data_IF_555191443243
#
_entry.id   IF_555191443243
#
_cell.length_a   1.000
_cell.length_b   1.000
_cell.length_c   1.000
_cell.angle_alpha   90.00
_cell.angle_beta   90.00
_cell.angle_gamma   90.00
#
_symmetry.space_group_name_H-M   'P 1'
#
loop_
_entity.id
_entity.type
_entity.pdbx_description
1 polymer ?
#
# COMPACT_ATOMS: atom_id res chain seq x y z
N UNK A 1 -23.09 -16.99 5.24
CA UNK A 1 -23.10 -16.02 6.55
C UNK A 1 -21.75 -16.93 6.93
N UNK A 2 -20.67 -16.23 7.38
CA UNK A 2 -19.53 -17.39 7.64
C UNK A 2 -18.73 -16.72 8.98
N UNK A 3 -18.76 -16.92 9.97
CA UNK A 3 -17.78 -17.21 10.98
C UNK A 3 -16.47 -17.77 11.19
N UNK A 4 -15.45 -17.30 11.06
CA UNK A 4 -14.23 -18.65 10.97
C UNK A 4 -13.53 -17.83 12.02
N UNK A 5 -12.71 -18.49 12.98
CA UNK A 5 -11.93 -18.27 14.11
C UNK A 5 -10.50 -19.03 14.11
N UNK A 6 -9.69 -18.57 13.63
CA UNK A 6 -8.01 -19.45 13.09
C UNK A 6 -7.62 -19.08 14.48
N UNK A 7 -6.71 -20.23 15.18
CA UNK A 7 -5.66 -20.19 16.17
C UNK A 7 -4.60 -20.72 15.45
N UNK A 8 -3.55 -20.25 15.25
CA UNK A 8 -1.88 -20.73 14.70
C UNK A 8 -1.05 -20.50 15.46
N UNK A 9 -0.03 -21.84 15.76
CA UNK A 9 0.86 -21.42 16.20
C UNK A 9 2.05 -22.13 15.35
N UNK A 10 2.94 -21.46 14.64
CA UNK A 10 4.02 -21.35 14.50
C UNK A 10 5.73 -21.60 14.87
N UNK A 11 6.82 -22.07 14.82
CA UNK A 11 7.92 -22.04 15.43
C UNK A 11 9.02 -22.54 14.33
N UNK A 12 10.13 -22.07 14.23
CA UNK A 12 11.12 -22.11 12.79
C UNK A 12 12.39 -21.66 13.67
N UNK A 13 13.46 -22.17 12.67
CA UNK A 13 14.83 -21.80 13.51
C UNK A 13 15.07 -21.22 11.65
N UNK A 14 16.21 -20.12 11.62
CA UNK A 14 16.67 -19.85 9.99
C UNK A 14 17.84 -19.14 10.21
N UNK A 15 18.68 -19.10 9.49
CA UNK A 15 20.05 -18.35 9.23
C UNK A 15 20.21 -17.74 8.06
N UNK A 16 20.85 -16.36 7.72
CA UNK A 16 21.19 -15.59 7.09
C UNK A 16 22.35 -14.91 7.27
N UNK A 17 22.93 -14.91 6.22
CA UNK A 17 24.26 -14.15 5.79
C UNK A 17 23.97 -13.12 4.63
N UNK A 18 24.32 -11.99 5.21
CA UNK A 18 24.15 -10.64 4.14
C UNK A 18 25.82 -10.02 3.99
N UNK A 19 26.06 -10.12 2.63
CA UNK A 19 27.38 -9.51 2.66
C UNK A 19 26.96 -8.12 1.80
N UNK A 20 27.65 -6.89 2.31
CA UNK A 20 27.65 -5.64 2.23
C UNK A 20 28.69 -5.17 1.00
N UNK A 21 29.05 -4.82 0.51
CA UNK A 21 29.98 -3.76 -0.23
C UNK A 21 29.71 -2.66 -0.13
N UNK A 22 30.71 -2.12 0.96
CA UNK A 22 31.23 -0.65 1.08
C UNK A 22 31.97 -0.17 1.04
N UNK A 23 32.21 0.94 -0.06
CA UNK A 23 33.63 1.42 -0.53
C UNK A 23 34.42 0.23 -0.83
N UNK A 24 34.44 -0.66 -1.11
CA UNK A 24 35.41 -1.59 -2.16
C UNK A 24 35.43 -2.70 -1.11
N UNK A 25 34.92 -2.68 0.25
CA UNK A 25 35.13 -3.55 1.40
C UNK A 25 33.83 -4.13 0.89
N UNK A 26 34.20 -5.64 1.52
CA UNK A 26 33.49 -6.68 1.79
C UNK A 26 32.61 -7.09 3.13
N UNK A 27 31.68 -6.84 3.63
CA UNK A 27 31.89 -7.19 5.07
C UNK A 27 30.63 -7.99 5.37
N UNK A 28 31.01 -8.94 5.41
CA UNK A 28 29.78 -10.44 6.09
C UNK A 28 28.77 -10.01 7.13
N UNK A 29 27.77 -10.63 7.38
CA UNK A 29 27.48 -10.55 8.37
C UNK A 29 26.56 -11.78 8.64
N UNK A 30 26.54 -13.21 9.61
CA UNK A 30 25.86 -14.27 10.14
C UNK A 30 25.12 -13.66 11.28
N UNK A 31 23.59 -13.99 10.75
CA UNK A 31 23.10 -14.10 11.77
C UNK A 31 21.82 -15.32 11.92
N UNK A 32 21.59 -16.00 12.68
CA UNK A 32 20.59 -17.12 13.05
C UNK A 32 19.32 -16.30 13.96
N UNK A 33 18.80 -16.95 13.64
CA UNK A 33 17.17 -16.59 14.25
C UNK A 33 16.55 -17.87 14.77
N UNK A 34 15.68 -17.77 15.91
CA UNK A 34 14.54 -18.90 16.23
C UNK A 34 13.42 -17.55 16.36
N UNK A 35 12.34 -18.29 15.82
CA UNK A 35 11.60 -17.41 15.79
C UNK A 35 9.84 -18.20 15.70
N UNK A 36 9.04 -17.49 16.44
CA UNK A 36 7.31 -18.25 16.85
C UNK A 36 6.61 -17.20 16.37
N UNK A 37 5.27 -17.71 16.25
CA UNK A 37 4.02 -16.39 16.35
C UNK A 37 2.98 -17.41 16.79
N UNK A 38 2.17 -16.83 17.83
CA UNK A 38 0.94 -17.15 18.35
C UNK A 38 -0.28 -16.44 17.64
N UNK A 39 -0.50 -16.68 16.58
CA UNK A 39 -2.04 -15.87 15.60
C UNK A 39 -3.13 -16.50 16.34
N UNK A 40 -4.15 -15.40 16.35
CA UNK A 40 -5.38 -15.83 16.26
C UNK A 40 -6.38 -14.62 16.02
N UNK A 41 -7.11 -15.23 14.71
CA UNK A 41 -8.17 -14.23 14.16
C UNK A 41 -9.58 -14.76 14.42
N UNK A 42 -10.31 -14.02 14.32
CA UNK A 42 -11.90 -13.91 14.16
C UNK A 42 -12.14 -13.08 12.89
N UNK A 43 -12.97 -13.46 11.90
CA UNK A 43 -13.65 -12.94 10.81
C UNK A 43 -14.82 -13.23 11.05
N UNK A 44 -15.46 -12.08 11.17
CA UNK A 44 -16.78 -12.63 10.60
C UNK A 44 -17.77 -11.94 8.75
N UNK A 45 -18.44 -12.46 8.47
CA UNK A 45 -18.59 -11.50 7.18
C UNK A 45 -20.78 -11.58 7.54
N UNK A 46 -20.73 -10.66 7.41
CA UNK A 46 -22.66 -10.48 6.89
C UNK A 46 -23.00 -9.90 5.18
N UNK A 47 -23.77 -10.54 4.73
CA UNK A 47 -23.90 -10.40 3.25
C UNK A 47 -25.09 -10.08 3.09
N UNK A 48 -26.30 -8.75 2.65
CA UNK A 48 -27.17 -8.55 2.25
C UNK A 48 -27.07 -8.86 0.62
N UNK A 49 -28.07 -9.40 -0.20
CA UNK A 49 -28.25 -8.94 -1.40
C UNK A 49 -29.48 -9.28 -2.19
N UNK A 50 -30.55 -7.83 -2.80
CA UNK A 50 -31.21 -7.83 -3.65
C UNK A 50 -31.32 -7.87 -4.87
N UNK A 51 -32.01 -8.97 -6.00
CA UNK A 51 -31.99 -8.64 -7.01
C UNK A 51 -33.32 -8.20 -7.43
N UNK A 52 -33.68 -6.82 -8.43
CA UNK A 52 -35.12 -6.80 -9.25
C UNK A 52 -35.39 -6.11 -10.28
N UNK A 53 -36.01 -6.42 -10.94
CA UNK A 53 -35.93 -6.32 -12.52
C UNK A 53 -35.39 -4.84 -12.66
N UNK A 54 -35.24 -3.82 -11.62
CA UNK A 54 -35.23 -2.47 -11.98
C UNK A 54 -33.87 -2.24 -10.92
N UNK A 55 -33.84 -2.61 -9.46
CA UNK A 55 -33.08 -2.11 -9.37
C UNK A 55 -31.88 -3.30 -8.65
N UNK A 56 -30.70 -3.52 -8.39
CA UNK A 56 -30.05 -4.48 -7.59
C UNK A 56 -29.26 -3.66 -6.40
N UNK A 57 -29.71 -4.38 -5.26
CA UNK A 57 -29.25 -3.74 -3.62
C UNK A 57 -27.87 -4.61 -2.92
N UNK A 58 -26.93 -4.61 -2.69
CA UNK A 58 -25.81 -5.72 -2.19
C UNK A 58 -25.48 -4.49 -0.75
N UNK A 59 -25.54 -5.14 0.39
CA UNK A 59 -24.51 -4.68 1.54
C UNK A 59 -23.66 -6.15 1.89
N UNK A 60 -22.31 -5.56 1.93
CA UNK A 60 -21.29 -6.78 2.78
C UNK A 60 -21.05 -6.08 3.90
N UNK A 61 -21.20 -6.17 5.02
CA UNK A 61 -20.07 -6.28 5.74
C UNK A 61 -18.78 -7.09 6.30
N UNK A 62 -17.87 -6.78 6.44
CA UNK A 62 -16.93 -7.72 7.00
C UNK A 62 -16.32 -7.18 8.03
N UNK A 63 -15.83 -7.88 9.54
CA UNK A 63 -14.91 -7.63 10.42
C UNK A 63 -13.67 -8.29 10.74
N UNK A 64 -12.88 -8.05 11.09
CA UNK A 64 -11.54 -8.95 11.30
C UNK A 64 -11.20 -8.19 12.57
N UNK A 65 -10.95 -9.51 13.43
CA UNK A 65 -10.49 -9.04 14.93
C UNK A 65 -9.06 -9.90 15.01
N UNK A 66 -7.77 -9.17 14.96
CA UNK A 66 -6.32 -10.01 14.83
C UNK A 66 -5.81 -9.78 16.06
N UNK A 67 -5.02 -10.82 16.46
CA UNK A 67 -3.94 -10.65 17.34
C UNK A 67 -2.38 -11.53 17.25
N UNK A 68 -1.69 -10.72 17.13
CA UNK A 68 0.08 -11.93 16.89
C UNK A 68 0.50 -11.51 17.84
N UNK A 69 1.42 -12.66 18.42
CA UNK A 69 2.86 -12.45 19.33
C UNK A 69 3.41 -12.76 18.56
N UNK A 70 4.40 -12.53 17.71
CA UNK A 70 5.69 -13.05 16.93
C UNK A 70 7.11 -12.47 17.64
N UNK A 71 7.51 -13.60 18.02
CA UNK A 71 8.60 -13.08 18.68
C UNK A 71 9.86 -13.90 18.16
N UNK A 72 11.39 -13.10 18.36
CA UNK A 72 12.28 -13.91 16.88
C UNK A 72 13.72 -13.59 17.85
N UNK A 73 14.54 -14.42 18.68
CA UNK A 73 15.59 -14.57 19.32
C UNK A 73 16.64 -14.59 17.77
N UNK A 74 17.46 -13.46 18.30
CA UNK A 74 18.82 -13.54 16.97
C UNK A 74 19.83 -13.42 17.79
N UNK A 75 20.62 -14.32 17.31
CA UNK A 75 22.49 -14.58 17.51
C UNK A 75 23.27 -14.25 16.65
N UNK A 76 23.51 -12.70 16.95
CA UNK A 76 24.41 -12.23 16.18
C UNK A 76 26.51 -12.17 17.27
N UNK A 77 27.00 -12.90 16.07
CA UNK A 77 28.55 -12.91 16.72
C UNK A 77 27.89 -13.54 18.43
N UNK A 78 28.55 -12.85 19.39
CA UNK A 78 28.28 -13.06 20.83
C UNK A 78 27.23 -12.79 22.16
N UNK A 79 26.26 -11.80 20.57
CA UNK A 79 25.09 -10.53 21.12
C UNK A 79 23.83 -11.79 20.99
N UNK A 80 22.89 -11.98 21.97
CA UNK A 80 21.69 -12.37 21.64
C UNK A 80 20.50 -11.09 21.89
N UNK A 81 20.04 -11.20 21.26
CA UNK A 81 19.02 -9.98 20.86
C UNK A 81 17.72 -10.82 20.67
N UNK A 82 16.55 -10.89 22.21
CA UNK A 82 15.43 -11.01 22.21
C UNK A 82 14.54 -10.05 21.45
N UNK A 83 13.61 -9.93 20.62
CA UNK A 83 12.58 -9.38 20.11
C UNK A 83 11.35 -9.81 20.18
N UNK A 84 10.13 -8.97 20.61
CA UNK A 84 9.10 -9.61 20.59
C UNK A 84 7.74 -8.46 20.39
N UNK A 85 6.82 -8.74 19.58
CA UNK A 85 5.76 -7.63 18.87
C UNK A 85 4.65 -8.36 19.64
N UNK A 86 3.64 -7.54 20.05
CA UNK A 86 2.35 -7.76 20.56
C UNK A 86 1.31 -6.96 19.43
N UNK A 87 1.15 -7.59 18.42
CA UNK A 87 -0.22 -6.76 17.63
C UNK A 87 -1.11 -7.21 17.52
N UNK A 88 -2.09 -5.96 17.44
CA UNK A 88 -3.49 -6.45 18.01
C UNK A 88 -3.81 -5.32 17.20
N UNK A 89 -5.10 -6.05 15.74
CA UNK A 89 -5.89 -5.23 15.06
C UNK A 89 -7.33 -5.47 15.17
N UNK A 90 -8.14 -4.22 14.86
CA UNK A 90 -10.10 -4.37 14.70
C UNK A 90 -9.97 -3.90 13.17
N UNK A 91 -10.62 -4.61 12.60
CA UNK A 91 -10.71 -4.12 11.28
C UNK A 91 -12.38 -4.33 11.00
N UNK A 92 -12.79 -3.52 10.00
CA UNK A 92 -14.42 -3.26 9.59
C UNK A 92 -14.70 -2.78 8.49
N UNK A 93 -14.93 -3.48 7.43
CA UNK A 93 -15.05 -2.82 6.40
C UNK A 93 -16.73 -2.86 5.52
N UNK A 94 -17.38 -1.59 5.19
CA UNK A 94 -18.57 -1.91 4.93
C UNK A 94 -18.77 -1.71 3.29
N UNK A 95 -19.52 -2.52 2.49
CA UNK A 95 -19.51 -2.14 1.08
C UNK A 95 -20.97 -1.81 0.75
N UNK A 96 -21.37 -1.28 0.74
CA UNK A 96 -23.08 -1.34 -0.38
C UNK A 96 -22.60 -0.76 -1.22
N UNK A 97 -23.69 -1.17 -2.53
CA UNK A 97 -24.10 -1.21 -4.00
C UNK A 97 -25.00 -1.10 -3.99
N UNK A 98 -25.68 0.35 -4.61
CA UNK A 98 -26.81 0.16 -5.31
C UNK A 98 -27.21 0.71 -6.68
N UNK A 99 -27.50 -0.25 -7.60
CA UNK A 99 -27.73 0.32 -9.15
C UNK A 99 -29.33 0.29 -9.39
N UNK A 100 -30.14 1.34 -9.75
CA UNK A 100 -30.89 1.87 -9.97
C UNK A 100 -30.77 1.65 -11.76
N UNK A 101 -32.12 1.15 -12.28
CA UNK A 101 -32.27 1.11 -13.97
C UNK A 101 -33.48 1.92 -13.76
N UNK A 102 -33.57 3.02 -14.80
CA UNK A 102 -34.74 3.84 -14.77
C UNK A 102 -35.41 3.21 -16.43
N UNK A 103 -34.67 2.31 -16.98
CA UNK A 103 -35.00 1.33 -18.31
C UNK A 103 -34.24 0.49 -18.74
N UNK A 104 -34.18 -0.47 -19.82
CA UNK A 104 -33.47 -1.52 -20.00
C UNK A 104 -32.24 -1.12 -20.21
N UNK A 105 -31.27 -0.11 -20.81
CA UNK A 105 -30.26 0.53 -20.92
C UNK A 105 -29.91 1.51 -19.33
N UNK A 106 -30.45 2.15 -19.34
CA UNK A 106 -30.29 3.34 -18.54
C UNK A 106 -30.23 3.35 -16.79
N UNK A 107 -28.88 3.63 -16.10
CA UNK A 107 -28.94 3.45 -15.13
C UNK A 107 -28.20 4.24 -13.79
N UNK A 108 -27.98 4.13 -13.08
CA UNK A 108 -27.07 4.63 -11.92
C UNK A 108 -26.74 3.23 -10.91
N UNK A 109 -24.76 3.77 -11.26
CA UNK A 109 -24.53 2.69 -9.95
C UNK A 109 -24.10 3.12 -9.37
N UNK A 110 -24.24 3.64 -7.82
CA UNK A 110 -23.53 3.52 -6.61
C UNK A 110 -23.10 2.79 -5.95
N UNK A 111 -21.98 3.05 -5.60
CA UNK A 111 -20.90 2.42 -4.66
C UNK A 111 -20.53 3.29 -3.29
N UNK A 112 -20.78 2.94 -2.04
CA UNK A 112 -20.24 3.10 -1.36
C UNK A 112 -19.40 2.09 0.02
N UNK A 113 -18.00 2.86 0.35
CA UNK A 113 -17.43 1.98 1.00
C UNK A 113 -17.23 2.90 2.35
N UNK A 114 -17.05 2.01 3.63
CA UNK A 114 -16.49 2.44 4.62
C UNK A 114 -15.82 1.32 5.22
N UNK A 115 -14.35 2.27 5.83
CA UNK A 115 -13.34 1.38 6.55
C UNK A 115 -12.64 1.64 7.16
N UNK A 116 -13.00 1.23 8.79
CA UNK A 116 -12.27 1.65 9.97
C UNK A 116 -11.01 0.23 10.13
N UNK A 117 -9.92 0.62 10.89
CA UNK A 117 -9.04 0.06 11.56
C UNK A 117 -8.70 0.86 12.55
N UNK A 118 -8.26 -0.14 13.48
CA UNK A 118 -7.35 0.40 14.83
C UNK A 118 -6.86 -0.85 15.21
N UNK A 119 -5.01 -0.53 15.22
CA UNK A 119 -4.40 -1.69 15.30
C UNK A 119 -2.87 -0.44 16.79
N UNK A 120 -2.62 -1.66 17.26
CA UNK A 120 -1.70 -1.42 18.75
C UNK A 120 -0.73 -2.49 18.37
N UNK A 121 0.59 -1.75 18.29
CA UNK A 121 1.69 -2.65 18.06
C UNK A 121 3.03 -2.02 19.30
N UNK A 122 2.47 -3.27 20.08
CA UNK A 122 3.71 -2.78 20.80
C UNK A 122 5.16 -3.92 20.66
N UNK A 123 6.10 -3.05 20.77
CA UNK A 123 7.31 -3.45 20.05
C UNK A 123 8.47 -3.79 21.63
N UNK A 124 8.69 -5.09 21.95
CA UNK A 124 9.97 -5.06 23.12
C UNK A 124 11.49 -5.67 21.97
N UNK A 125 12.79 -4.73 22.63
CA UNK A 125 13.79 -5.19 22.31
C UNK A 125 14.61 -5.38 23.63
N UNK A 126 15.57 -6.52 23.71
CA UNK A 126 16.38 -6.63 25.01
C UNK A 126 17.62 -7.57 24.25
N UNK A 127 18.82 -7.00 24.66
CA UNK A 127 20.24 -7.30 24.25
C UNK A 127 20.77 -7.65 25.30
N UNK A 128 20.90 -9.54 25.17
CA UNK A 128 21.67 -9.95 26.51
C UNK A 128 23.05 -9.90 25.96
N UNK A 129 23.97 -9.53 26.63
CA UNK A 129 25.19 -9.72 26.97
C UNK A 129 25.64 -10.78 27.34
N UNK A 130 26.18 -11.53 26.85
CA UNK A 130 26.85 -13.05 27.59
C UNK A 130 27.68 -12.70 27.93
N UNK A 131 28.56 -11.48 28.23
CA UNK A 131 29.79 -11.16 28.91
C UNK A 131 29.43 -9.69 29.72
N UNK A 132 29.19 -10.08 30.93
CA UNK A 132 28.95 -8.97 31.94
C UNK A 132 28.04 -8.68 32.58
N UNK A 133 27.75 -8.56 33.77
CA UNK A 133 26.51 -8.60 35.06
C UNK A 133 25.93 -6.72 34.53
N UNK A 134 26.39 -6.17 33.61
CA UNK A 134 25.97 -4.40 33.52
C UNK A 134 24.20 -4.73 32.96
N UNK A 135 23.92 -3.58 33.58
CA UNK A 135 22.28 -3.57 33.12
C UNK A 135 21.95 -3.23 31.24
N UNK A 136 21.09 -4.36 31.23
CA UNK A 136 20.57 -4.91 29.81
C UNK A 136 20.36 -3.44 28.91
N UNK A 137 20.88 -2.77 27.66
CA UNK A 137 19.69 -1.89 26.97
C UNK A 137 18.66 -2.68 26.94
N UNK A 138 17.59 -2.22 26.94
CA UNK A 138 16.45 -2.58 26.88
C UNK A 138 15.57 -0.92 25.55
N UNK A 139 14.41 -1.60 24.82
CA UNK A 139 13.78 -0.87 24.09
C UNK A 139 12.46 -1.04 23.85
N UNK A 140 11.69 -0.39 24.54
CA UNK A 140 10.30 -0.72 24.02
C UNK A 140 9.45 0.61 23.01
N UNK A 141 8.94 -0.39 21.86
CA UNK A 141 7.86 1.03 21.11
C UNK A 141 6.63 1.02 21.26
N UNK A 142 5.62 1.99 21.51
CA UNK A 142 4.54 1.52 21.21
C UNK A 142 4.17 2.24 20.11
N UNK A 143 3.14 1.47 19.12
CA UNK A 143 2.28 2.21 17.91
C UNK A 143 0.79 2.09 18.08
N UNK A 144 -0.02 2.99 17.65
CA UNK A 144 -1.07 3.00 17.81
C UNK A 144 -1.78 3.46 16.24
N UNK A 145 -2.70 2.72 15.56
CA UNK A 145 -2.97 3.60 14.32
C UNK A 145 -4.73 3.48 14.53
N UNK A 146 -5.44 4.35 14.44
CA UNK A 146 -6.67 4.37 13.64
C UNK A 146 -6.77 5.00 12.34
N UNK A 147 -7.62 4.22 11.27
CA UNK A 147 -7.46 4.51 10.07
C UNK A 147 -9.64 4.50 9.69
N UNK A 148 -9.57 5.53 9.24
CA UNK A 148 -11.32 5.99 8.83
C UNK A 148 -10.82 6.21 7.41
N UNK A 149 -11.48 5.74 6.38
CA UNK A 149 -12.06 5.58 4.90
C UNK A 149 -13.79 6.04 4.93
N UNK A 150 -14.17 6.22 3.69
CA UNK A 150 -15.02 6.87 3.01
C UNK A 150 -14.71 7.23 1.63
N UNK A 151 -15.29 6.21 1.00
CA UNK A 151 -15.38 6.58 -0.87
C UNK A 151 -16.91 6.21 -0.89
N UNK A 152 -17.64 7.65 -1.94
CA UNK A 152 -18.52 7.80 -2.22
C UNK A 152 -18.05 7.54 -4.03
N UNK A 153 -18.65 6.69 -4.96
CA UNK A 153 -18.56 6.64 -6.42
C UNK A 153 -19.83 6.50 -6.84
N UNK A 154 -19.90 7.49 -7.81
CA UNK A 154 -21.50 7.23 -8.88
C UNK A 154 -21.00 7.41 -10.51
N UNK A 155 -21.91 6.02 -11.08
CA UNK A 155 -21.22 6.04 -12.35
C UNK A 155 -22.97 6.04 -13.09
N UNK A 156 -22.95 7.05 -14.25
CA UNK A 156 -24.52 6.48 -15.20
C UNK A 156 -23.88 5.78 -15.95
N UNK A 157 -24.87 4.21 -15.88
CA UNK A 157 -25.14 3.67 -16.16
C UNK A 157 -25.83 3.98 -17.89
N UNK A 158 -25.43 3.96 -18.68
CA UNK A 158 -26.21 4.53 -20.71
C UNK A 158 -25.54 5.65 -20.39
N UNK A 159 -24.81 5.66 -21.04
CA UNK A 159 -24.48 5.80 -22.39
C UNK A 159 -24.76 6.97 -23.34
N UNK A 160 -24.12 8.18 -23.06
CA UNK A 160 -23.84 8.69 -24.34
C UNK A 160 -23.15 7.78 -25.73
N UNK A 161 -24.58 7.47 -26.75
CA UNK A 161 -23.39 6.32 -27.70
C UNK A 161 -23.76 7.52 -28.90
N UNK A 162 -22.14 7.89 -29.23
CA UNK A 162 -21.80 8.53 -30.47
C UNK A 162 -21.38 7.53 -31.73
N UNK A 163 -21.98 6.79 -32.38
CA UNK A 163 -21.85 5.84 -33.28
C UNK A 163 -21.46 4.47 -32.66
N UNK A 164 -20.44 3.95 -32.64
CA UNK A 164 -19.43 2.78 -32.14
C UNK A 164 -18.91 2.65 -30.72
N UNK A 165 -19.19 4.32 -30.14
CA UNK A 165 -18.86 4.91 -29.26
C UNK A 165 -19.23 4.75 -27.75
N UNK A 166 -19.15 4.45 -26.86
CA UNK A 166 -20.09 4.70 -25.92
C UNK A 166 -19.08 5.62 -24.33
N UNK A 167 -20.32 6.40 -23.64
CA UNK A 167 -19.40 7.42 -22.80
C UNK A 167 -20.05 6.96 -21.27
N UNK A 168 -19.70 6.84 -20.50
CA UNK A 168 -20.17 6.72 -18.59
C UNK A 168 -20.10 7.73 -18.26
N UNK A 169 -20.11 9.05 -17.62
CA UNK A 169 -19.76 9.70 -16.74
C UNK A 169 -19.93 9.17 -15.33
N UNK A 170 -18.63 9.95 -14.67
CA UNK A 170 -18.99 9.32 -13.06
C UNK A 170 -18.25 10.39 -12.21
N UNK A 171 -18.34 10.08 -11.25
CA UNK A 171 -17.65 11.45 -10.35
C UNK A 171 -17.58 10.15 -9.13
N UNK A 172 -16.56 10.84 -7.83
CA UNK A 172 -16.14 10.10 -6.89
C UNK A 172 -15.94 11.16 -5.91
N UNK A 173 -15.85 10.92 -4.40
CA UNK A 173 -15.49 11.36 -3.02
C UNK A 173 -14.68 10.95 -2.83
N UNK A 174 -13.64 10.49 -2.09
CA UNK A 174 -13.02 10.23 -0.64
C UNK A 174 -13.01 10.48 0.03
N UNK A 175 -12.46 10.18 1.26
CA UNK A 175 -12.04 11.01 2.77
C UNK A 175 -11.39 9.86 3.30
N UNK A 176 -10.49 9.98 3.60
CA UNK A 176 -9.62 9.54 4.65
C UNK A 176 -8.84 9.93 5.41
N UNK A 177 -8.70 9.68 7.15
CA UNK A 177 -8.33 10.10 8.23
C UNK A 177 -7.71 8.46 8.76
N UNK A 178 -5.78 9.53 9.09
CA UNK A 178 -4.95 8.27 9.68
C UNK A 178 -4.18 9.19 11.61
N UNK A 179 -4.61 8.42 12.07
CA UNK A 179 -4.11 8.89 13.44
C UNK A 179 -3.20 8.04 13.83
N UNK A 180 -2.07 8.51 14.15
CA UNK A 180 -0.92 7.81 14.27
C UNK A 180 0.04 8.19 15.62
N UNK A 181 -0.01 7.59 16.53
CA UNK A 181 0.69 7.61 17.81
C UNK A 181 2.23 6.89 17.87
N UNK A 182 2.95 7.19 18.29
CA UNK A 182 4.34 6.44 18.79
C UNK A 182 4.55 6.87 19.49
N UNK A 183 5.40 6.00 20.62
CA UNK A 183 6.24 6.42 21.92
C UNK A 183 7.27 5.30 22.08
N UNK A 184 8.45 5.95 22.16
CA UNK A 184 9.37 5.05 22.37
C UNK A 184 10.01 5.00 24.07
N UNK A 185 9.94 3.93 24.04
CA UNK A 185 10.97 4.00 25.79
C UNK A 185 12.55 3.63 25.59
N UNK A 186 13.68 3.60 25.48
CA UNK A 186 14.73 3.29 25.47
C UNK A 186 15.59 3.75 26.42
N UNK A 187 16.99 2.72 27.17
CA UNK A 187 17.93 2.83 27.75
C UNK A 187 18.92 2.55 26.75
N UNK A 188 19.93 3.08 26.89
CA UNK A 188 21.49 2.27 26.67
C UNK A 188 21.48 2.44 24.91
N UNK A 189 21.93 1.49 24.48
CA UNK A 189 22.16 1.49 22.78
C UNK A 189 21.46 1.93 21.80
N UNK A 190 20.18 1.59 22.45
CA UNK A 190 19.07 1.75 22.09
C UNK A 190 18.23 3.29 22.20
N UNK A 191 19.00 4.23 22.69
CA UNK A 191 18.98 5.25 22.63
C UNK A 191 18.74 6.18 21.71
N UNK A 192 18.03 6.94 20.72
CA UNK A 192 18.18 7.92 19.93
C UNK A 192 19.27 8.99 20.02
N UNK A 193 20.14 9.48 19.18
CA UNK A 193 20.08 10.71 19.25
C UNK A 193 19.92 12.10 19.41
N UNK A 194 20.44 12.87 20.91
CA UNK A 194 19.76 13.20 21.17
C UNK A 194 18.49 14.64 20.86
N UNK A 195 18.97 14.54 19.62
CA UNK A 195 17.94 15.35 18.28
C UNK A 195 16.60 15.15 18.12
N UNK A 196 16.57 13.46 18.27
CA UNK A 196 15.21 12.74 17.55
C UNK A 196 13.95 12.90 18.65
N UNK A 197 12.62 13.23 18.85
CA UNK A 197 11.36 12.92 18.70
C UNK A 197 11.71 11.76 19.09
N UNK A 198 11.59 11.17 20.87
CA UNK A 198 10.94 10.07 21.33
C UNK A 198 9.40 9.54 20.88
N UNK A 199 8.95 10.71 21.12
CA UNK A 199 6.97 10.61 20.52
C UNK A 199 6.42 11.19 19.82
N UNK A 200 5.89 10.85 18.82
CA UNK A 200 4.96 11.72 17.69
C UNK A 200 3.38 11.35 17.90
N UNK A 201 2.49 12.15 18.26
CA UNK A 201 1.22 12.36 17.75
C UNK A 201 0.69 13.17 16.32
N UNK A 202 0.35 12.24 15.53
CA UNK A 202 0.56 12.74 14.10
C UNK A 202 -1.06 12.20 13.31
N UNK A 203 -1.96 13.31 13.02
CA UNK A 203 -2.82 13.50 12.22
C UNK A 203 -2.93 13.62 10.54
N UNK A 204 -3.21 12.38 9.75
CA UNK A 204 -3.19 12.80 8.65
C UNK A 204 -4.60 12.53 7.90
N UNK A 205 -4.86 13.59 7.19
CA UNK A 205 -6.30 14.04 6.26
C UNK A 205 -5.89 14.30 4.86
N UNK A 206 -7.07 13.48 3.98
CA UNK A 206 -7.00 13.46 2.90
C UNK A 206 -8.07 13.45 2.21
N UNK A 207 -8.48 14.63 1.58
CA UNK A 207 -9.63 14.33 0.54
C UNK A 207 -9.28 14.53 -0.59
N UNK A 208 -10.47 13.65 -1.40
CA UNK A 208 -10.35 13.45 -3.13
C UNK A 208 -11.70 13.38 -3.74
N UNK A 209 -11.96 14.24 -4.64
CA UNK A 209 -13.27 14.14 -5.31
C UNK A 209 -12.87 14.65 -6.82
N UNK A 210 -13.29 13.53 -7.67
CA UNK A 210 -13.24 13.71 -9.04
C UNK A 210 -14.58 13.38 -9.64
N UNK A 211 -14.37 13.91 -11.17
CA UNK A 211 -15.40 13.69 -12.42
C UNK A 211 -14.32 12.84 -13.42
N UNK A 212 -15.08 12.43 -13.78
CA UNK A 212 -14.01 11.31 -15.25
C UNK A 212 -15.44 10.57 -16.17
N UNK A 213 -14.77 10.16 -17.32
CA UNK A 213 -15.87 10.00 -18.19
C UNK A 213 -14.85 8.78 -18.41
N UNK A 214 -15.59 7.22 -18.38
CA UNK A 214 -15.38 5.90 -18.88
C UNK A 214 -15.72 6.08 -19.90
N UNK A 215 -14.80 5.39 -21.38
CA UNK A 215 -15.24 5.61 -22.30
C UNK A 215 -15.12 3.95 -23.23
N UNK A 216 -15.72 2.98 -24.17
CA UNK A 216 -15.73 2.34 -24.67
C UNK A 216 -15.96 2.55 -26.34
N UNK A 217 -15.11 2.22 -26.95
CA UNK A 217 -15.44 1.80 -28.41
C UNK A 217 -14.56 0.39 -28.80
N UNK A 218 -15.72 -0.25 -29.70
CA UNK A 218 -15.98 -1.21 -30.65
C UNK A 218 -16.02 -0.94 -32.07
N UNK A 219 -15.02 -1.38 -32.62
CA UNK A 219 -14.70 -0.80 -34.16
C UNK A 219 -14.29 -2.20 -35.06
N UNK A 220 -14.62 -3.23 -35.99
CA UNK A 220 -14.58 -4.47 -36.58
C UNK A 220 -13.27 -5.31 -35.96
N UNK A 221 -11.68 -4.53 -35.83
CA UNK A 221 -10.22 -4.90 -35.55
C UNK A 221 -10.04 -4.53 -34.33
N UNK A 222 -10.48 -3.15 -33.87
CA UNK A 222 -10.08 -2.31 -32.62
C UNK A 222 -11.24 -2.22 -31.77
N UNK A 223 -10.85 -2.77 -30.21
CA UNK A 223 -11.08 -1.89 -29.25
C UNK A 223 -10.55 -0.95 -28.58
N UNK A 224 -11.24 0.16 -28.04
CA UNK A 224 -10.56 1.21 -27.05
C UNK A 224 -11.45 1.44 -26.06
N UNK A 225 -10.62 1.10 -24.95
CA UNK A 225 -11.78 1.08 -23.78
C UNK A 225 -10.66 2.13 -22.36
N UNK A 226 -11.17 3.05 -21.84
CA UNK A 226 -10.43 3.99 -20.91
C UNK A 226 -11.49 4.60 -19.45
N UNK A 227 -10.64 5.07 -18.93
CA UNK A 227 -11.15 6.20 -18.66
C UNK A 227 -10.40 7.24 -18.26
N UNK A 228 -10.71 8.60 -17.61
CA UNK A 228 -9.73 9.92 -18.07
C UNK A 228 -10.47 10.70 -16.49
N UNK A 229 -10.33 10.23 -15.22
CA UNK A 229 -10.42 11.31 -14.10
C UNK A 229 -9.57 12.25 -14.45
N UNK A 230 -10.77 13.88 -13.66
CA UNK A 230 -10.28 15.03 -13.16
C UNK A 230 -10.29 14.80 -11.69
N UNK A 231 -9.14 14.88 -10.92
CA UNK A 231 -9.16 14.89 -9.66
C UNK A 231 -8.60 15.91 -8.71
N UNK A 232 -9.03 16.68 -8.04
CA UNK A 232 -8.69 17.42 -6.84
C UNK A 232 -8.45 17.18 -5.42
N UNK A 233 -7.37 16.72 -4.94
CA UNK A 233 -6.77 16.08 -3.67
C UNK A 233 -6.14 17.41 -2.39
N UNK A 234 -7.12 16.83 -1.84
CA UNK A 234 -6.38 17.81 -0.53
C UNK A 234 -6.05 17.24 0.68
N UNK A 235 -4.51 17.18 1.34
CA UNK A 235 -4.08 16.40 1.89
C UNK A 235 -3.33 17.70 3.14
N UNK A 236 -3.70 17.48 4.49
CA UNK A 236 -3.16 18.17 5.34
C UNK A 236 -2.45 17.03 6.51
N UNK A 237 -1.44 17.61 7.33
CA UNK A 237 -0.78 16.61 7.93
C UNK A 237 -0.85 17.79 9.23
N UNK A 238 -0.62 17.37 10.59
CA UNK A 238 -1.14 17.83 11.65
C UNK A 238 0.06 16.97 12.96
N UNK A 239 1.27 17.63 13.25
CA UNK A 239 1.80 16.71 14.14
C UNK A 239 2.33 18.32 15.58
N UNK A 240 2.79 17.63 16.53
CA UNK A 240 3.34 18.69 17.23
C UNK A 240 4.63 19.18 16.77
N UNK A 241 4.93 18.67 15.44
CA UNK A 241 6.00 19.44 15.04
C UNK A 241 6.26 19.76 13.45
N UNK A 242 5.34 19.32 12.61
CA UNK A 242 5.07 19.89 11.61
C UNK A 242 3.69 20.03 11.08
N UNK A 243 2.85 20.96 10.15
CA UNK A 243 2.04 20.90 9.62
C UNK A 243 1.58 21.56 8.14
N UNK A 244 1.80 20.49 7.36
CA UNK A 244 2.02 20.85 5.85
C UNK A 244 0.44 20.33 5.45
N UNK A 245 0.34 21.22 4.05
CA UNK A 245 -1.28 21.28 3.44
C UNK A 245 -0.45 21.43 1.89
N UNK A 246 -1.08 20.49 1.34
CA UNK A 246 -1.02 20.08 -0.34
C UNK A 246 -2.50 20.67 -0.99
N UNK A 247 -2.53 21.34 -1.80
CA UNK A 247 -3.38 21.42 -2.79
C UNK A 247 -3.45 20.47 -4.28
N UNK A 248 -3.89 20.06 -5.13
CA UNK A 248 -3.68 19.64 -6.25
C UNK A 248 -4.74 19.56 -7.29
N UNK A 249 -4.52 19.58 -8.32
CA UNK A 249 -5.46 19.03 -9.52
C UNK A 249 -4.26 17.98 -10.76
N UNK A 250 -4.82 16.78 -11.05
CA UNK A 250 -4.54 15.97 -11.63
C UNK A 250 -5.63 15.35 -12.79
N UNK A 251 -5.06 15.27 -13.76
CA UNK A 251 -5.91 14.10 -15.11
C UNK A 251 -4.87 12.83 -14.92
N UNK A 252 -5.53 11.96 -14.62
CA UNK A 252 -5.62 10.33 -14.16
C UNK A 252 -5.90 9.55 -14.97
N UNK A 253 -5.26 9.39 -16.81
CA UNK A 253 -5.75 8.76 -17.92
C UNK A 253 -5.42 7.43 -17.46
N UNK A 254 -6.10 6.06 -17.46
CA UNK A 254 -6.18 5.20 -17.99
C UNK A 254 -6.51 4.26 -19.29
N UNK A 255 -6.21 4.40 -20.23
CA UNK A 255 -6.39 3.77 -22.01
C UNK A 255 -5.18 2.32 -22.16
N UNK A 256 -6.33 1.97 -22.71
CA UNK A 256 -6.03 0.41 -23.32
C UNK A 256 -6.73 0.45 -24.68
N UNK A 257 -6.12 0.23 -25.76
CA UNK A 257 -6.41 0.06 -27.16
C UNK A 257 -5.71 -1.52 -27.49
N UNK A 258 -6.83 -2.29 -27.66
CA UNK A 258 -6.82 -3.59 -28.14
C UNK A 258 -7.08 -3.67 -30.01
N UNK A 259 -6.23 -4.55 -30.64
CA UNK A 259 -6.80 -4.55 -32.10
C UNK A 259 -6.03 -6.29 -32.23
N UNK A 260 -7.22 -6.89 -32.67
CA UNK A 260 -6.86 -8.64 -33.79
C UNK A 260 -6.14 -7.94 -34.87
N UNK A 261 -4.71 -8.80 -35.12
CA UNK A 261 -4.13 -8.36 -36.25
C UNK A 261 -4.27 -9.80 -36.69
N UNK A 262 -4.90 -10.86 -36.24
CA UNK A 262 -4.99 -12.23 -37.39
C UNK A 262 -6.05 -12.89 -36.40
N UNK A 263 -6.52 -13.66 -36.91
CA UNK A 263 -7.65 -14.94 -35.93
C UNK A 263 -6.72 -15.32 -34.77
N UNK A 264 -5.62 -15.44 -34.65
CA UNK A 264 -4.67 -15.96 -33.70
C UNK A 264 -3.75 -15.34 -32.16
N UNK A 265 -3.53 -13.72 -33.34
CA UNK A 265 -2.66 -12.63 -33.28
C UNK A 265 -3.62 -11.71 -32.29
N UNK A 266 -2.85 -10.92 -30.94
CA UNK A 266 -3.83 -9.72 -30.54
C UNK A 266 -2.96 -8.82 -30.14
N UNK A 267 -2.47 -7.91 -30.03
CA UNK A 267 -1.83 -6.72 -29.69
C UNK A 267 -2.43 -5.68 -28.63
N UNK A 268 -2.04 -5.45 -27.34
CA UNK A 268 -2.90 -4.66 -26.59
C UNK A 268 -1.89 -3.66 -26.41
N UNK A 269 -2.27 -2.79 -26.64
CA UNK A 269 -1.25 -0.89 -26.04
C UNK A 269 -2.24 -0.48 -24.41
N UNK A 270 -1.30 -0.17 -23.43
CA UNK A 270 -2.11 0.13 -22.14
C UNK A 270 -1.06 1.78 -21.66
N UNK A 271 -1.55 2.99 -21.38
CA UNK A 271 -1.40 3.81 -21.16
C UNK A 271 -1.61 4.16 -19.91
N UNK A 272 -1.06 4.56 -18.73
CA UNK A 272 -1.69 4.96 -17.61
C UNK A 272 -0.83 5.69 -16.61
N UNK A 273 -1.31 6.70 -15.65
CA UNK A 273 -0.64 7.89 -15.36
C UNK A 273 -1.71 7.71 -14.13
N UNK A 274 -0.52 8.00 -13.06
CA UNK A 274 -0.86 7.61 -11.53
C UNK A 274 -0.31 8.70 -10.42
N UNK A 275 -0.64 9.50 -9.45
CA UNK A 275 0.08 10.24 -8.58
C UNK A 275 -0.37 9.74 -7.76
N UNK A 276 0.76 9.44 -6.51
CA UNK A 276 1.22 8.63 -5.46
C UNK A 276 1.74 10.32 -4.56
N UNK A 277 0.81 10.08 -3.47
CA UNK A 277 1.06 11.29 -2.06
C UNK A 277 2.08 10.65 -1.22
N UNK A 278 2.27 10.91 -0.46
CA UNK A 278 3.49 10.41 0.76
C UNK A 278 2.41 9.49 1.38
N UNK A 279 3.03 8.57 2.06
CA UNK A 279 2.28 7.81 3.29
C UNK A 279 2.47 8.57 4.41
N UNK A 280 1.33 8.05 5.16
CA UNK A 280 1.38 9.19 6.98
C UNK A 280 2.07 8.35 7.38
N UNK A 281 2.66 7.35 7.47
CA UNK A 281 4.12 7.29 8.31
C UNK A 281 5.11 7.99 7.66
N UNK A 282 5.63 8.85 6.21
CA UNK A 282 6.71 9.09 6.25
C UNK A 282 6.64 10.68 6.76
N UNK A 283 5.80 10.91 7.00
CA UNK A 283 5.68 12.54 8.40
C UNK A 283 6.19 12.21 9.76
N UNK A 284 6.02 10.61 9.80
CA UNK A 284 6.30 10.76 11.63
C UNK A 284 8.06 11.32 11.65
N UNK A 285 7.82 12.47 12.75
CA UNK A 285 8.80 12.62 13.32
C UNK A 285 9.85 12.08 14.38
N UNK A 286 8.92 11.03 14.49
CA UNK A 286 9.55 10.03 16.45
C UNK A 286 10.26 9.28 15.53
N UNK A 287 11.17 8.73 15.54
CA UNK A 287 12.33 7.45 15.67
C UNK A 287 11.72 6.21 15.37
N UNK A 288 11.33 5.48 14.35
CA UNK A 288 10.70 3.91 14.23
C UNK A 288 11.71 3.09 14.72
N UNK A 289 11.40 1.82 15.42
CA UNK A 289 12.06 0.82 15.45
C UNK A 289 11.36 0.09 14.50
N UNK A 290 11.96 -0.76 13.51
CA UNK A 290 11.06 -1.78 12.81
C UNK A 290 11.55 -3.57 13.08
N UNK A 291 12.82 -3.53 13.46
CA UNK A 291 13.23 -4.69 13.94
C UNK A 291 14.29 -4.37 14.54
N UNK A 292 15.17 -5.13 15.00
CA UNK A 292 16.38 -5.14 15.93
C UNK A 292 17.09 -4.58 15.16
N UNK A 293 17.18 -3.83 13.84
CA UNK A 293 18.32 -3.68 12.80
C UNK A 293 17.93 -2.90 12.04
N UNK A 294 16.59 -2.25 11.51
CA UNK A 294 15.92 -1.44 10.65
C UNK A 294 15.62 -0.38 11.52
N UNK A 295 15.89 0.93 11.77
CA UNK A 295 15.12 1.81 12.34
C UNK A 295 14.64 3.05 11.04
N UNK A 296 13.60 3.38 10.61
CA UNK A 296 13.11 4.39 10.04
C UNK A 296 13.36 6.05 10.72
N UNK A 297 13.31 6.78 9.92
CA UNK A 297 13.16 8.07 10.60
C UNK A 297 12.55 8.84 9.33
N UNK A 298 11.24 9.45 9.29
CA UNK A 298 10.87 10.16 8.16
C UNK A 298 11.38 11.82 8.51
N UNK A 299 11.91 12.37 8.17
CA UNK A 299 12.51 13.36 7.67
C UNK A 299 11.93 14.35 6.72
N UNK A 300 10.47 14.07 6.59
CA UNK A 300 9.39 15.00 5.66
C UNK A 300 8.79 15.83 6.17
N UNK A 301 9.47 17.17 6.43
CA UNK A 301 8.66 18.41 6.86
C UNK A 301 7.19 18.66 5.44
N UNK A 302 7.34 18.31 4.51
CA UNK A 302 6.38 19.36 3.53
C UNK A 302 5.64 17.62 2.79
N UNK A 303 4.67 18.01 2.03
CA UNK A 303 3.73 17.12 1.28
C UNK A 303 4.17 16.84 -0.32
N UNK A 304 5.28 15.99 -0.60
CA UNK A 304 5.56 15.53 -1.98
C UNK A 304 5.01 14.29 -2.29
N UNK A 305 4.84 14.08 -4.04
CA UNK A 305 4.09 13.28 -4.65
C UNK A 305 5.28 12.64 -5.61
N UNK A 306 4.31 11.49 -5.92
CA UNK A 306 5.32 10.58 -6.96
C UNK A 306 4.53 10.35 -8.54
N UNK A 307 5.05 11.09 -9.37
CA UNK A 307 4.31 10.58 -10.60
C UNK A 307 4.44 10.31 -11.45
N UNK A 308 3.55 8.83 -11.62
CA UNK A 308 4.22 7.48 -12.39
C UNK A 308 3.99 7.51 -13.72
N UNK A 309 4.11 7.14 -14.84
CA UNK A 309 3.65 6.90 -16.08
C UNK A 309 3.92 5.77 -16.61
N UNK A 310 2.81 4.62 -16.94
CA UNK A 310 3.09 3.44 -17.23
C UNK A 310 2.88 3.23 -18.82
N UNK A 311 3.81 2.34 -19.88
CA UNK A 311 3.48 2.31 -20.61
C UNK A 311 3.42 1.03 -21.03
N UNK A 312 2.74 -0.17 -21.61
CA UNK A 312 3.22 -1.70 -21.91
C UNK A 312 2.34 -1.74 -23.23
N UNK A 313 3.14 -2.85 -24.03
CA UNK A 313 2.90 -3.55 -25.02
C UNK A 313 2.60 -4.97 -24.91
N UNK A 314 1.52 -5.36 -24.94
CA UNK A 314 1.43 -6.75 -25.28
C UNK A 314 1.02 -7.57 -26.68
N UNK A 315 1.82 -8.99 -26.99
CA UNK A 315 1.29 -9.41 -28.42
C UNK A 315 1.03 -10.96 -27.59
N UNK A 316 -0.08 -11.39 -27.86
CA UNK A 316 -0.91 -12.39 -27.41
C UNK A 316 -0.50 -13.24 -28.98
N UNK A 317 -0.04 -14.41 -28.99
CA UNK A 317 -0.49 -15.72 -29.57
C UNK A 317 -1.17 -16.84 -29.17
N UNK A 318 -2.07 -17.20 -29.42
CA UNK A 318 -3.31 -18.05 -29.10
C UNK A 318 -3.55 -19.16 -30.48
N UNK A 319 -3.09 -20.46 -30.52
CA UNK A 319 -3.49 -21.43 -31.82
C UNK A 319 -4.28 -22.63 -31.13
N UNK A 320 -5.20 -22.13 -30.98
CA UNK A 320 -5.84 -23.90 -30.24
C UNK A 320 -5.74 -24.71 -31.19
N UNK A 321 -5.50 -24.91 -32.17
CA UNK A 321 -5.63 -25.75 -33.30
C UNK A 321 -4.28 -26.94 -33.12
N UNK A 322 -3.28 -25.94 -33.40
CA UNK A 322 -1.77 -26.29 -32.82
C UNK A 322 -1.59 -26.31 -31.04
N UNK A 323 -2.34 -26.19 -30.32
CA UNK A 323 -1.90 -25.99 -29.32
C UNK A 323 -1.01 -24.98 -28.92
N UNK A 324 -0.86 -24.44 -29.00
CA UNK A 324 0.60 -23.04 -28.85
C UNK A 324 0.02 -21.94 -28.70
N UNK A 325 0.53 -20.98 -27.82
CA UNK A 325 0.31 -20.81 -27.03
C UNK A 325 1.58 -19.79 -26.57
N UNK A 326 1.28 -18.27 -26.83
CA UNK A 326 2.84 -17.40 -26.39
C UNK A 326 2.45 -16.15 -25.55
N UNK A 327 3.15 -15.14 -24.93
CA UNK A 327 2.70 -13.77 -25.28
C UNK A 327 4.22 -12.99 -24.97
N UNK A 328 4.54 -11.92 -25.49
CA UNK A 328 5.71 -10.97 -25.17
C UNK A 328 4.98 -9.58 -24.59
N UNK A 329 5.63 -9.25 -23.58
CA UNK A 329 5.00 -7.54 -23.35
C UNK A 329 6.41 -6.82 -23.00
N UNK A 330 6.33 -5.90 -23.37
CA UNK A 330 7.24 -4.74 -22.84
C UNK A 330 6.89 -3.44 -22.37
N UNK A 331 7.02 -3.72 -20.85
CA UNK A 331 6.80 -2.33 -20.26
C UNK A 331 7.63 -1.65 -20.14
N UNK A 332 7.09 -0.03 -20.21
CA UNK A 332 8.13 0.94 -19.89
C UNK A 332 7.76 1.73 -18.54
N UNK A 333 8.02 2.05 -17.50
CA UNK A 333 8.01 2.71 -16.72
C UNK A 333 8.75 4.13 -16.58
N UNK A 334 8.18 5.67 -16.66
CA UNK A 334 8.79 6.75 -16.31
C UNK A 334 7.75 7.53 -15.02
N UNK A 335 8.99 7.26 -13.70
CA UNK A 335 8.77 7.46 -12.50
C UNK A 335 9.32 9.12 -12.14
N UNK A 336 8.64 9.93 -11.89
CA UNK A 336 8.88 11.28 -11.31
C UNK A 336 8.67 11.63 -9.75
N UNK A 337 9.54 11.87 -8.92
CA UNK A 337 9.61 11.61 -7.33
C UNK A 337 10.32 12.30 -6.55
N UNK A 338 9.62 13.32 -6.23
CA UNK A 338 10.00 14.95 -5.34
C UNK A 338 10.71 14.16 -4.05
N UNK A 339 10.53 13.00 -3.70
CA UNK A 339 11.59 12.13 -2.66
C UNK A 339 12.16 11.13 -2.85
N UNK A 340 12.94 11.00 -2.40
CA UNK A 340 14.58 10.02 -2.31
C UNK A 340 14.53 9.08 -0.66
N UNK A 341 14.54 7.80 -1.19
CA UNK A 341 14.89 7.34 0.10
C UNK A 341 16.11 6.99 0.23
N UNK A 342 17.05 7.41 1.30
CA UNK A 342 18.24 7.28 1.37
C UNK A 342 18.68 5.92 2.68
N UNK A 343 19.63 4.97 2.01
CA UNK A 343 19.77 3.97 3.45
C UNK A 343 21.28 4.41 3.56
N UNK A 344 21.27 4.16 5.24
CA UNK A 344 22.59 3.82 6.16
C UNK A 344 23.01 2.94 6.95
N UNK A 345 23.84 2.35 6.02
CA UNK A 345 24.71 0.91 6.84
C UNK A 345 25.22 1.02 8.01
N UNK A 346 25.29 1.22 8.85
CA UNK A 346 26.28 1.86 10.33
C UNK A 346 26.35 0.20 11.50
N UNK A 347 27.51 -0.46 11.36
CA UNK A 347 27.88 -1.26 12.17
C UNK A 347 26.49 -2.55 11.95
N UNK A 348 25.66 -2.83 12.50
CA UNK A 348 24.99 -4.14 12.53
C UNK A 348 23.82 -3.14 12.34
N UNK A 349 23.25 -1.71 11.81
CA UNK A 349 22.07 -0.96 12.35
C UNK A 349 21.48 -0.75 10.58
N UNK A 350 20.70 -0.80 10.15
CA UNK A 350 20.02 0.54 9.43
C UNK A 350 19.41 1.09 9.51
N UNK A 351 19.49 2.86 8.69
CA UNK A 351 18.75 3.78 9.25
C UNK A 351 18.19 3.77 8.42
N UNK A 352 17.00 4.55 7.54
CA UNK A 352 16.40 4.79 6.44
C UNK A 352 16.00 6.32 6.32
N UNK A 353 16.33 6.96 5.71
CA UNK A 353 16.16 8.34 5.54
C UNK A 353 15.15 9.01 4.46
N UNK A 354 14.20 9.51 4.69
CA UNK A 354 13.53 10.11 3.27
C UNK A 354 14.13 11.62 3.17
N UNK A 355 14.49 12.02 1.96
CA UNK A 355 15.05 13.28 1.56
C UNK A 355 14.53 13.62 0.66
N UNK A 356 13.71 14.74 0.64
CA UNK A 356 13.19 15.49 -0.30
C UNK A 356 13.99 16.06 -1.65
N UNK A 357 13.96 15.03 -2.70
CA UNK A 357 15.10 15.74 -3.84
C UNK A 357 14.39 14.95 -5.10
N UNK A 358 14.10 15.80 -6.34
CA UNK A 358 13.38 15.48 -7.28
C UNK A 358 14.08 14.98 -8.47
N UNK A 359 13.66 13.75 -8.48
CA UNK A 359 14.70 12.54 -9.48
C UNK A 359 13.83 12.16 -10.23
N UNK A 360 13.94 11.65 -11.24
CA UNK A 360 13.60 10.58 -12.29
C UNK A 360 14.48 9.70 -12.75
N UNK A 361 13.61 8.30 -12.53
CA UNK A 361 13.59 6.93 -12.95
C UNK A 361 12.66 6.12 -14.23
N UNK A 362 13.85 5.76 -14.92
CA UNK A 362 13.11 5.35 -16.02
C UNK A 362 13.47 3.49 -15.88
N UNK A 363 12.33 2.56 -16.51
CA UNK A 363 12.97 1.45 -16.28
C UNK A 363 12.46 0.48 -17.61
N UNK A 364 12.70 -0.16 -17.85
CA UNK A 364 12.29 -1.22 -19.47
C UNK A 364 12.38 -2.78 -18.96
N UNK A 365 11.06 -3.09 -18.89
CA UNK A 365 11.50 -4.39 -18.89
C UNK A 365 10.64 -5.49 -19.99
N UNK A 366 11.15 -6.92 -20.35
CA UNK A 366 10.72 -7.44 -21.68
C UNK A 366 10.46 -8.74 -20.58
N UNK A 367 9.31 -9.52 -20.76
CA UNK A 367 8.82 -10.41 -20.65
C UNK A 367 8.45 -11.25 -21.47
N UNK A 368 8.16 -12.68 -21.73
CA UNK A 368 7.42 -13.87 -22.21
C UNK A 368 7.30 -15.24 -21.44
N UNK A 369 6.71 -15.38 -22.75
CA UNK A 369 6.04 -16.96 -21.93
C UNK A 369 5.79 -17.74 -23.72
#
# INVERSE_FOLDING_TARGET
YAIIAMNEDTEGCASMEYTYHINQQEKTHKRSFEFGNNYRNIDFLLKYEQNKSRYFFMNKLVGTCNRELPFVQQLIQTTQLDESLNQREFALDNKLRLIYKWNEVNGLDTQFNLQFTNSRELLFLAQEARINSLPQPTARQEVKQKFYYAELRQEMLSTIRLGNCTFDPYWFGIADKNMLTTALYSSGLFSPESSFALSDDMHYNRAKAGFGLSFQSAMAHFRIYGYIPLVYSHISVYSPYITPKKHSLHILPNLTIERSLLSHISLQLQWSREVHDNKPEDFLQAFIIRNSYEQTRANINDITSTNNHYLSAKINYANAFKLLFGNLRINYNYLNSDMMTYKVVKDNHIALYFIPLNFNTRSLSLSGE
#
